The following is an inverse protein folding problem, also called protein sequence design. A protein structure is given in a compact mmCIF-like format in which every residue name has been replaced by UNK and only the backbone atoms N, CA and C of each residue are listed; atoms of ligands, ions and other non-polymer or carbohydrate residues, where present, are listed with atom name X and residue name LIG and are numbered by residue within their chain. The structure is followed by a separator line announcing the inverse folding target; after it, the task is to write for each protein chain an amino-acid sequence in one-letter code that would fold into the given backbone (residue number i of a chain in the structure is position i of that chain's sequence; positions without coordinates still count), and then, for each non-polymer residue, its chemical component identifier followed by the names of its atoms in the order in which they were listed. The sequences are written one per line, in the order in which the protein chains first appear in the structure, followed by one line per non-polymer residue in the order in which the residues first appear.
data_IF_271681336473
#
_entry.id   IF_271681336473
#
_cell.length_a   1.000
_cell.length_b   1.000
_cell.length_c   1.000
_cell.angle_alpha   90.00
_cell.angle_beta   90.00
_cell.angle_gamma   90.00
#
_symmetry.space_group_name_H-M   'P 1'
#
loop_
_entity.id
_entity.type
_entity.pdbx_description
1 polymer ?
#
# COMPACT_ATOMS: atom_id res chain seq x y z
N UNK A 1 51.20 29.57 -42.32
CA UNK A 1 50.00 30.13 -41.77
C UNK A 1 48.97 29.23 -40.87
N UNK A 2 49.26 29.43 -39.89
CA UNK A 2 48.54 28.65 -38.80
C UNK A 2 47.11 29.67 -38.27
N UNK A 3 45.86 29.08 -38.87
CA UNK A 3 45.16 29.77 -38.18
C UNK A 3 44.79 29.03 -36.65
N UNK A 4 45.02 29.79 -35.64
CA UNK A 4 44.39 29.31 -34.43
C UNK A 4 43.03 30.00 -34.02
N UNK A 5 42.18 28.79 -33.47
CA UNK A 5 40.86 28.67 -33.99
C UNK A 5 40.67 29.08 -31.75
N UNK A 6 40.39 30.35 -31.69
CA UNK A 6 40.13 30.94 -30.13
C UNK A 6 39.10 30.44 -29.76
N UNK A 7 39.18 29.48 -28.68
CA UNK A 7 37.49 29.01 -27.95
C UNK A 7 37.53 29.40 -27.27
N UNK A 8 36.18 30.54 -27.28
CA UNK A 8 35.85 31.51 -26.32
C UNK A 8 35.85 31.07 -24.97
N UNK A 9 36.00 31.43 -23.64
CA UNK A 9 35.83 30.51 -22.48
C UNK A 9 33.73 30.79 -21.96
N UNK A 10 33.18 31.30 -22.64
CA UNK A 10 31.97 31.85 -22.52
C UNK A 10 30.96 30.26 -22.76
N UNK A 11 31.42 29.33 -23.14
CA UNK A 11 30.48 28.09 -23.46
C UNK A 11 30.88 26.71 -22.48
N UNK A 12 31.63 26.55 -21.67
CA UNK A 12 32.17 25.94 -20.89
C UNK A 12 31.40 26.10 -19.28
N UNK A 13 31.62 27.31 -18.91
CA UNK A 13 30.65 27.57 -17.83
C UNK A 13 28.90 27.63 -18.05
N UNK A 14 28.08 27.69 -19.42
CA UNK A 14 26.97 27.60 -19.49
C UNK A 14 26.84 25.77 -19.43
N UNK A 15 27.64 25.01 -19.94
CA UNK A 15 27.40 23.26 -19.63
C UNK A 15 27.47 23.20 -18.23
N UNK A 16 28.76 23.43 -17.69
CA UNK A 16 28.71 23.10 -16.01
C UNK A 16 27.97 23.13 -15.37
N UNK A 17 27.18 24.33 -15.38
CA UNK A 17 26.15 25.02 -15.05
C UNK A 17 24.86 24.02 -14.72
N UNK A 18 24.79 23.79 -15.87
CA UNK A 18 23.68 22.87 -16.58
C UNK A 18 23.30 21.51 -15.73
N UNK A 19 24.94 20.80 -15.64
CA UNK A 19 25.15 19.88 -15.49
C UNK A 19 24.81 19.42 -14.01
N UNK A 20 25.44 20.38 -13.09
CA UNK A 20 25.48 20.96 -11.43
C UNK A 20 23.88 21.00 -11.64
N UNK A 21 23.29 21.63 -12.20
CA UNK A 21 21.25 21.76 -11.72
C UNK A 21 20.40 20.50 -11.80
N UNK A 22 21.30 19.76 -12.94
CA UNK A 22 20.34 18.27 -12.97
C UNK A 22 20.87 17.64 -11.94
N UNK A 23 22.10 17.56 -11.86
CA UNK A 23 22.73 16.45 -10.59
C UNK A 23 21.99 16.54 -9.13
N UNK A 24 22.30 18.07 -8.75
CA UNK A 24 21.31 18.45 -7.77
C UNK A 24 19.71 18.17 -7.87
N UNK A 25 19.23 18.48 -9.09
CA UNK A 25 18.02 17.62 -8.91
C UNK A 25 17.66 16.01 -9.21
N UNK A 26 18.16 15.64 -9.44
CA UNK A 26 18.12 14.01 -9.16
C UNK A 26 18.42 13.35 -8.06
N UNK A 27 19.74 14.88 -7.56
CA UNK A 27 19.75 14.44 -5.79
C UNK A 27 18.52 14.74 -4.94
N UNK A 28 18.17 15.90 -5.46
CA UNK A 28 16.21 16.13 -4.35
C UNK A 28 15.81 14.94 -4.62
N UNK A 29 14.94 14.14 -5.63
CA UNK A 29 14.59 13.48 -6.50
C UNK A 29 14.12 12.65 -5.31
N UNK A 30 15.95 11.55 -5.57
CA UNK A 30 16.21 10.50 -4.77
C UNK A 30 15.88 10.71 -2.98
N UNK A 31 16.10 11.66 -2.82
CA UNK A 31 15.73 12.22 -1.46
C UNK A 31 14.85 12.19 -1.02
N UNK A 32 13.73 12.69 -1.81
CA UNK A 32 12.39 12.65 -1.57
C UNK A 32 11.74 11.13 -2.05
N UNK A 33 12.24 10.79 -3.02
CA UNK A 33 11.30 9.08 -3.02
C UNK A 33 12.08 8.00 -1.52
N UNK A 34 13.26 8.20 -1.08
CA UNK A 34 13.51 7.37 0.23
C UNK A 34 12.88 8.48 1.01
N UNK A 35 12.30 9.13 1.21
CA UNK A 35 11.42 9.74 2.41
C UNK A 35 10.21 9.25 2.31
N UNK A 36 9.72 9.12 1.16
CA UNK A 36 8.46 8.84 1.31
C UNK A 36 8.49 7.18 0.89
N UNK A 37 9.18 6.52 0.82
CA UNK A 37 9.42 4.89 1.09
C UNK A 37 9.47 4.75 2.49
N UNK A 38 10.18 5.83 3.65
CA UNK A 38 10.16 5.33 5.11
C UNK A 38 9.24 5.97 5.43
N UNK A 39 8.75 6.99 5.06
CA UNK A 39 7.24 7.14 5.37
C UNK A 39 6.04 6.16 5.55
N UNK A 40 5.92 5.89 4.02
CA UNK A 40 5.42 4.00 3.92
C UNK A 40 5.48 2.99 4.57
N UNK A 41 6.79 2.62 4.44
CA UNK A 41 6.91 1.28 5.52
C UNK A 41 6.72 1.64 6.58
N UNK A 42 7.28 3.27 7.88
CA UNK A 42 6.17 3.21 9.15
C UNK A 42 4.84 3.02 8.87
N UNK A 43 4.03 3.51 8.04
CA UNK A 43 2.24 3.65 8.00
C UNK A 43 2.09 2.07 7.76
N UNK A 44 2.84 1.04 7.47
CA UNK A 44 2.35 0.01 7.20
C UNK A 44 2.89 -0.85 8.30
N UNK A 45 4.43 -0.38 9.23
CA UNK A 45 4.44 -1.06 10.23
C UNK A 45 3.19 -0.78 11.69
N UNK A 46 3.21 0.36 11.49
CA UNK A 46 2.04 0.71 12.55
C UNK A 46 0.90 -0.25 12.13
N UNK A 47 0.23 -0.57 10.67
CA UNK A 47 -1.15 -1.23 10.60
C UNK A 47 -0.87 -2.47 11.10
N UNK A 48 0.49 -3.17 10.60
CA UNK A 48 0.68 -4.47 11.16
C UNK A 48 0.82 -5.31 12.19
N UNK A 49 1.06 -4.14 13.18
CA UNK A 49 1.29 -3.88 14.79
C UNK A 49 -0.39 -4.13 15.17
N UNK A 50 -1.50 -2.95 14.81
CA UNK A 50 -2.52 -2.42 14.86
C UNK A 50 -3.13 -3.63 15.04
N UNK A 51 -3.22 -4.36 13.58
CA UNK A 51 -3.67 -5.63 13.30
C UNK A 51 -3.40 -6.64 14.44
N UNK A 52 -2.49 -7.25 14.63
CA UNK A 52 -2.03 -8.09 15.36
C UNK A 52 -2.61 -7.95 16.51
N UNK A 53 -2.69 -6.82 17.32
CA UNK A 53 -3.25 -6.63 19.02
C UNK A 53 -4.71 -6.46 18.48
N UNK A 54 -5.05 -6.01 17.72
CA UNK A 54 -6.63 -6.12 17.07
C UNK A 54 -7.25 -7.37 17.16
N UNK A 55 -6.41 -8.40 16.55
CA UNK A 55 -7.01 -10.08 16.52
C UNK A 55 -6.46 -10.65 17.58
N UNK A 56 -5.48 -10.27 18.82
CA UNK A 56 -5.64 -10.81 19.93
C UNK A 56 -6.42 -10.28 20.93
N UNK A 57 -6.73 -8.62 21.04
CA UNK A 57 -7.63 -8.41 22.17
C UNK A 57 -9.12 -7.78 21.90
N UNK A 58 -9.35 -7.93 20.06
CA UNK A 58 -10.58 -7.25 19.84
C UNK A 58 -10.22 -5.72 19.57
N UNK A 59 -11.09 -5.09 18.93
CA UNK A 59 -10.62 -3.50 18.70
C UNK A 59 -11.22 -2.48 19.99
N UNK A 60 -11.75 -3.07 21.28
CA UNK A 60 -12.52 -2.06 22.26
C UNK A 60 -11.20 -2.20 23.30
N UNK A 61 -10.55 -3.34 23.33
CA UNK A 61 -9.80 -3.22 24.47
C UNK A 61 -8.29 -2.82 23.98
N UNK A 62 -7.71 -2.87 22.74
CA UNK A 62 -6.74 -2.30 21.70
C UNK A 62 -6.96 -0.59 21.99
N UNK A 63 -5.74 0.15 22.41
CA UNK A 63 -5.62 1.25 22.97
C UNK A 63 -4.78 2.16 22.08
N UNK A 64 -4.20 3.41 21.32
CA UNK A 64 -3.22 3.97 20.71
C UNK A 64 -1.96 3.72 21.67
N UNK A 65 -2.16 3.88 23.41
CA UNK A 65 -0.76 3.69 23.20
C UNK A 65 -0.10 1.84 23.28
N UNK A 66 -1.07 1.25 23.47
CA UNK A 66 -0.62 -0.22 22.82
C UNK A 66 -0.03 -0.38 21.67
N UNK A 67 -0.60 0.49 20.74
CA UNK A 67 0.06 0.38 19.34
C UNK A 67 1.46 0.87 19.49
N UNK A 68 1.41 2.26 19.47
CA UNK A 68 2.85 2.88 19.94
C UNK A 68 3.86 1.94 20.76
N UNK A 69 3.58 1.71 22.00
CA UNK A 69 4.27 1.05 22.61
C UNK A 69 4.65 -0.42 21.64
N UNK A 70 4.28 -1.33 21.47
CA UNK A 70 4.50 -2.38 20.26
C UNK A 70 4.90 -1.95 18.77
N UNK A 71 4.91 -1.48 18.61
CA UNK A 71 5.27 -0.70 16.88
C UNK A 71 6.82 -0.05 17.80
N UNK A 72 6.91 0.17 18.85
CA UNK A 72 8.59 0.97 18.98
C UNK A 72 8.44 2.38 18.73
N UNK A 73 7.60 3.04 18.40
CA UNK A 73 7.05 4.32 18.24
C UNK A 73 6.77 4.88 19.32
N UNK A 74 7.15 6.23 19.33
CA UNK A 74 6.90 7.27 19.69
C UNK A 74 5.49 7.44 19.59
N UNK A 75 4.13 8.29 20.57
CA UNK A 75 2.64 8.49 20.56
C UNK A 75 3.05 9.36 19.37
N UNK A 76 3.80 10.88 19.48
CA UNK A 76 3.70 11.95 18.08
C UNK A 76 3.51 11.25 17.00
N UNK A 77 4.26 10.64 16.89
CA UNK A 77 4.86 9.67 15.52
C UNK A 77 3.46 8.65 15.12
N UNK A 78 3.20 8.31 16.05
CA UNK A 78 1.88 7.39 15.53
C UNK A 78 0.32 8.26 15.61
N UNK A 79 0.48 9.24 15.83
CA UNK A 79 -0.58 10.33 15.60
C UNK A 79 -0.24 11.35 14.23
N UNK A 80 0.75 11.67 14.08
CA UNK A 80 1.25 12.16 12.38
C UNK A 80 0.27 11.19 11.57
N UNK A 81 0.08 9.95 11.41
CA UNK A 81 -0.64 8.93 10.95
C UNK A 81 -1.49 8.47 11.22
N UNK A 82 -2.18 8.87 12.01
CA UNK A 82 -3.60 7.90 12.14
C UNK A 82 -4.01 9.17 13.03
N UNK A 83 -5.49 9.62 13.27
CA UNK A 83 -5.40 10.37 14.42
C UNK A 83 -6.33 9.95 15.17
N UNK A 84 -6.62 8.69 15.18
CA UNK A 84 -7.60 7.64 16.00
C UNK A 84 -7.67 6.19 15.92
N UNK A 85 -7.73 5.13 16.84
CA UNK A 85 -8.28 3.93 16.65
C UNK A 85 -8.72 3.40 15.38
N UNK A 86 -9.92 4.09 14.91
CA UNK A 86 -10.53 3.70 14.02
C UNK A 86 -10.00 3.58 12.53
N UNK A 87 -9.63 5.19 12.45
CA UNK A 87 -8.33 5.24 10.89
C UNK A 87 -7.40 4.34 10.85
N UNK A 88 -6.59 3.45 12.10
CA UNK A 88 -5.69 2.14 12.05
C UNK A 88 -6.81 1.36 11.54
N UNK A 89 -8.10 1.01 12.31
CA UNK A 89 -8.83 0.07 11.86
C UNK A 89 -9.06 -0.12 9.85
N UNK A 90 -9.66 1.13 9.71
CA UNK A 90 -9.92 1.16 8.14
C UNK A 90 -8.62 0.91 7.74
N UNK A 91 -7.11 0.77 8.08
CA UNK A 91 -6.21 0.72 7.02
C UNK A 91 -5.73 -0.77 6.78
N UNK A 92 -6.12 -0.84 8.28
CA UNK A 92 -5.93 -2.57 8.40
C UNK A 92 -7.23 -3.51 7.19
N UNK A 93 -8.12 -2.71 7.03
CA UNK A 93 -9.31 -3.03 6.29
C UNK A 93 -8.60 -3.51 4.94
N UNK A 94 -8.37 -2.10 4.58
CA UNK A 94 -8.56 -1.64 3.34
C UNK A 94 -6.91 -2.76 2.75
N UNK A 95 -5.44 -2.76 3.68
CA UNK A 95 -4.77 -3.43 3.43
C UNK A 95 -4.92 -5.40 3.29
N UNK A 96 -6.19 -5.93 3.92
CA UNK A 96 -6.53 -6.98 3.50
C UNK A 96 -7.25 -7.54 2.16
N UNK A 97 -8.36 -5.95 2.19
CA UNK A 97 -8.92 -5.94 0.68
C UNK A 97 -7.75 -5.66 -0.63
N UNK A 98 -6.51 -4.94 -0.29
CA UNK A 98 -6.08 -5.08 -1.50
C UNK A 98 -5.14 -6.52 -1.52
N UNK A 99 -4.64 -6.86 -0.92
CA UNK A 99 -3.99 -7.85 -0.96
C UNK A 99 -4.97 -8.82 -1.58
N UNK A 100 -6.32 -9.38 -1.43
CA UNK A 100 -7.33 -9.94 -2.24
C UNK A 100 -7.25 -9.55 -3.26
N UNK A 101 -7.59 -7.91 -4.06
CA UNK A 101 -7.46 -7.14 -5.37
C UNK A 101 -6.04 -7.94 -6.27
N UNK A 102 -5.06 -7.38 -5.43
CA UNK A 102 -3.28 -7.67 -6.17
C UNK A 102 -3.61 -9.40 -6.62
N UNK A 103 -3.99 -10.45 -5.85
CA UNK A 103 -4.17 -12.08 -5.77
C UNK A 103 -5.24 -11.98 -7.06
N UNK A 104 -6.18 -11.37 -7.12
CA UNK A 104 -7.10 -11.47 -8.42
C UNK A 104 -6.49 -11.45 -9.87
N UNK A 105 -5.94 -9.83 -9.32
CA UNK A 105 -5.23 -9.64 -10.49
C UNK A 105 -4.68 -10.64 -11.17
N UNK A 106 -3.27 -10.72 -10.14
CA UNK A 106 -1.97 -11.89 -10.39
C UNK A 106 -2.61 -13.27 -11.47
N UNK A 107 -4.02 -13.63 -11.13
CA UNK A 107 -4.94 -14.93 -11.76
C UNK A 107 -5.34 -14.33 -12.96
N UNK A 108 -5.74 -13.41 -12.69
CA UNK A 108 -6.51 -12.77 -14.09
C UNK A 108 -5.09 -12.47 -15.43
N UNK A 109 -4.32 -12.07 -14.89
CA UNK A 109 -2.74 -12.13 -15.43
C UNK A 109 -2.11 -13.15 -16.09
N UNK A 110 -2.55 -14.47 -16.01
CA UNK A 110 -2.32 -15.74 -16.35
C UNK A 110 -2.71 -15.82 -17.79
N UNK A 111 -1.65 -16.83 -18.47
CA UNK A 111 -2.10 -17.21 -19.45
C UNK A 111 -2.44 -18.95 -19.47
N UNK A 112 -3.73 -18.62 -19.30
CA UNK A 112 -4.75 -19.82 -19.49
C UNK A 112 -5.90 -19.98 -19.73
N UNK A 113 -6.61 -21.06 -19.99
CA UNK A 113 -8.10 -20.71 -20.71
C UNK A 113 -9.10 -20.18 -19.39
N UNK A 114 -10.08 -19.27 -20.06
CA UNK A 114 -11.16 -18.88 -19.84
C UNK A 114 -11.68 -19.10 -18.48
N UNK A 115 -12.18 -20.63 -18.61
CA UNK A 115 -12.75 -21.72 -17.93
C UNK A 115 -11.99 -22.26 -16.66
N UNK A 116 -10.82 -22.24 -16.82
CA UNK A 116 -9.51 -22.52 -15.81
C UNK A 116 -9.78 -21.23 -14.87
N UNK A 117 -9.20 -20.14 -15.49
CA UNK A 117 -9.38 -18.54 -14.94
C UNK A 117 -10.40 -18.49 -14.24
N UNK A 118 -11.48 -18.38 -14.40
CA UNK A 118 -13.03 -18.30 -13.64
C UNK A 118 -12.88 -18.89 -12.13
N UNK A 119 -12.19 -20.13 -12.42
CA UNK A 119 -12.24 -21.26 -11.43
C UNK A 119 -11.20 -21.13 -10.24
N UNK A 120 -9.75 -20.33 -10.64
CA UNK A 120 -9.12 -20.36 -10.28
C UNK A 120 -9.02 -18.93 -9.36
N UNK A 121 -9.72 -17.92 -9.80
CA UNK A 121 -10.45 -16.66 -9.08
C UNK A 121 -11.28 -16.94 -8.09
N UNK A 122 -12.23 -17.84 -8.41
CA UNK A 122 -13.51 -18.63 -7.39
C UNK A 122 -12.55 -18.67 -6.45
N UNK A 123 -11.44 -19.86 -6.70
CA UNK A 123 -10.68 -20.25 -5.26
C UNK A 123 -9.78 -19.62 -4.59
N UNK A 124 -9.07 -18.74 -5.26
CA UNK A 124 -8.41 -17.67 -5.14
C UNK A 124 -9.42 -16.75 -3.77
N UNK A 125 -10.13 -16.26 -4.12
CA UNK A 125 -11.30 -15.55 -3.56
C UNK A 125 -11.26 -16.25 -2.10
N UNK A 126 -11.89 -17.58 -2.13
CA UNK A 126 -12.23 -17.98 -0.90
C UNK A 126 -11.20 -18.34 -0.36
N UNK A 127 -10.25 -18.90 -0.54
CA UNK A 127 -8.52 -18.88 -0.10
C UNK A 127 -8.20 -17.23 0.84
N UNK A 128 -8.70 -16.41 0.18
CA UNK A 128 -7.75 -15.26 0.41
C UNK A 128 -8.89 -14.94 1.59
N UNK A 129 -9.97 -15.05 1.69
CA UNK A 129 -10.94 -14.69 2.57
C UNK A 129 -11.20 -15.62 3.85
N UNK A 130 -10.78 -17.07 3.50
CA UNK A 130 -9.99 -18.07 4.83
C UNK A 130 -8.96 -17.55 5.50
N UNK A 131 -7.79 -16.79 4.89
CA UNK A 131 -6.51 -16.60 5.25
C UNK A 131 -7.19 -15.50 6.17
N UNK A 132 -7.49 -14.37 5.60
CA UNK A 132 -7.75 -12.87 6.18
C UNK A 132 -8.55 -13.48 7.63
N UNK A 133 -10.22 -14.11 7.45
CA UNK A 133 -10.56 -14.97 8.91
C UNK A 133 -9.26 -15.15 9.92
N UNK A 134 -8.55 -15.98 9.66
CA UNK A 134 -7.54 -16.82 10.27
C UNK A 134 -6.55 -15.92 11.03
N UNK A 135 -5.83 -15.47 9.86
CA UNK A 135 -5.01 -13.70 10.12
C UNK A 135 -5.82 -12.96 10.94
N UNK A 136 -7.22 -12.34 10.87
CA UNK A 136 -7.43 -11.47 11.77
C UNK A 136 -8.28 -11.83 13.57
N UNK A 137 -8.26 -12.78 13.19
CA UNK A 137 -8.59 -13.45 14.72
C UNK A 137 -10.40 -13.10 15.24
N UNK A 138 -10.00 -12.27 16.20
CA UNK A 138 -11.24 -12.00 17.28
C UNK A 138 -11.37 -10.58 16.82
N UNK A 139 -11.08 -9.80 15.71
CA UNK A 139 -11.74 -8.83 14.78
C UNK A 139 -12.92 -9.22 13.62
N UNK A 140 -12.81 -10.89 13.54
CA UNK A 140 -14.34 -11.39 12.39
C UNK A 140 -15.30 -11.44 13.44
N UNK A 141 -15.65 -10.85 15.07
CA UNK A 141 -16.90 -10.20 15.58
C UNK A 141 -17.04 -8.68 14.62
N UNK A 142 -15.49 -8.04 14.77
CA UNK A 142 -15.73 -6.66 14.78
C UNK A 142 -16.11 -6.33 13.31
N UNK A 143 -16.14 -7.10 11.85
CA UNK A 143 -16.28 -6.88 10.48
C UNK A 143 -17.57 -6.98 10.55
N UNK A 144 -18.28 -8.13 11.31
CA UNK A 144 -19.54 -8.30 11.13
C UNK A 144 -20.39 -7.00 12.29
N UNK A 145 -20.30 -6.77 13.41
CA UNK A 145 -20.23 -5.91 14.36
C UNK A 145 -20.06 -4.08 13.70
N UNK A 146 -19.36 -3.97 12.87
CA UNK A 146 -19.31 -2.82 11.98
C UNK A 146 -19.46 -2.83 10.56
N UNK A 147 -20.36 -3.69 10.35
CA UNK A 147 -20.06 -4.22 8.82
C UNK A 147 -20.87 -2.65 7.90
N UNK A 148 -20.93 -1.32 8.26
CA UNK A 148 -21.23 -0.24 7.86
C UNK A 148 -19.51 0.25 7.81
N UNK A 149 -19.00 0.24 8.13
CA UNK A 149 -17.45 0.35 8.00
C UNK A 149 -16.81 -0.20 7.06
N UNK A 150 -17.26 -1.50 6.99
CA UNK A 150 -16.45 -2.51 6.33
C UNK A 150 -16.86 -2.35 4.62
N UNK A 151 -18.27 -2.15 4.73
CA UNK A 151 -18.78 -1.79 3.33
C UNK A 151 -18.43 -0.83 2.62
N UNK A 152 -18.07 0.59 3.88
CA UNK A 152 -17.77 1.81 2.69
C UNK A 152 -15.94 1.42 1.95
N UNK A 153 -15.44 1.12 2.57
CA UNK A 153 -14.13 -0.11 2.30
C UNK A 153 -14.33 -0.74 1.25
N UNK A 154 -15.27 -1.36 1.45
CA UNK A 154 -15.36 -3.02 0.31
C UNK A 154 -15.89 -2.38 -0.59
N UNK A 155 -16.87 -1.72 -0.87
CA UNK A 155 -17.65 -0.49 -1.94
C UNK A 155 -16.30 0.07 -2.77
N UNK A 156 -15.07 0.30 -2.76
CA UNK A 156 -13.81 0.65 -3.38
C UNK A 156 -13.71 -0.43 -4.48
N UNK A 157 -13.58 -1.75 -4.17
CA UNK A 157 -12.87 -3.13 -4.66
C UNK A 157 -13.83 -3.94 -5.23
N UNK A 158 -15.44 -3.66 -4.76
CA UNK A 158 -16.52 -4.38 -5.09
C UNK A 158 -16.36 -4.48 -6.84
N UNK A 159 -16.08 -3.15 -7.10
CA UNK A 159 -16.05 -2.64 -8.23
C UNK A 159 -14.59 -3.32 -9.32
N UNK A 160 -13.97 -3.12 -8.96
CA UNK A 160 -12.78 -3.50 -9.44
C UNK A 160 -12.41 -5.01 -9.80
N UNK A 161 -12.77 -5.58 -8.51
CA UNK A 161 -13.76 -7.37 -8.79
C UNK A 161 -14.29 -7.67 -9.47
N UNK A 162 -15.54 -7.20 -9.67
CA UNK A 162 -16.30 -7.44 -10.72
C UNK A 162 -16.23 -6.81 -12.15
N UNK A 163 -14.70 -6.14 -12.48
CA UNK A 163 -14.11 -5.77 -13.94
C UNK A 163 -13.53 -6.70 -14.10
N UNK A 164 -12.97 -7.55 -12.83
CA UNK A 164 -11.76 -8.40 -13.01
C UNK A 164 -12.57 -9.71 -13.92
N UNK A 165 -13.67 -10.47 -13.01
CA UNK A 165 -14.43 -11.54 -13.45
C UNK A 165 -15.32 -10.91 -15.12
N UNK A 166 -15.05 -10.16 -15.56
CA UNK A 166 -16.12 -9.25 -16.92
C UNK A 166 -15.04 -9.38 -17.41
N UNK A 167 -13.86 -8.81 -17.94
CA UNK A 167 -12.91 -9.62 -18.80
C UNK A 167 -12.84 -10.76 -18.80
N UNK A 168 -12.67 -11.90 -18.07
CA UNK A 168 -12.48 -13.04 -17.97
C UNK A 168 -13.03 -13.82 -18.45
N UNK A 169 -14.31 -13.62 -18.76
CA UNK A 169 -15.92 -13.83 -19.32
C UNK A 169 -15.74 -13.52 -20.71
N UNK A 170 -15.09 -12.74 -20.86
CA UNK A 170 -14.86 -11.95 -22.39
C UNK A 170 -14.13 -12.58 -23.32
N UNK A 171 -13.22 -12.87 -22.89
CA UNK A 171 -11.75 -13.36 -23.35
C UNK A 171 -11.79 -15.52 -24.34
#
# INVERSE_FOLDING_TARGET
MIFGVIIQPCCAKRLYLHTEKTACNKFKLHAKLRKNMSVAKTRQKLVDVARHLFAQNGLEATTMNMIAEASQKGRRTLYTYFKNKEEIYYAVIQTELERLSDRMDEVAAMDIEPEQKVILLIYTHLNMIKEAVVRNGNLRAEFFRNIWMVEKVRKQFDAAEQDVFYNVLKE
#
